data_IF_371112487946
#
_entry.id   IF_371112487946
#
_cell.length_a   1.000
_cell.length_b   1.000
_cell.length_c   1.000
_cell.angle_alpha   90.00
_cell.angle_beta   90.00
_cell.angle_gamma   90.00
#
_symmetry.space_group_name_H-M   'P 1'
#
loop_
_entity.id
_entity.type
_entity.pdbx_description
1 polymer ?
#
# COMPACT_ATOMS: atom_id res chain seq x y z
N UNK A 1 -6.32 -14.00 -22.05
CA UNK A 1 -7.73 -13.52 -20.81
C UNK A 1 -7.24 -12.93 -19.75
N UNK A 2 -7.44 -11.72 -19.27
CA UNK A 2 -6.45 -10.96 -18.38
C UNK A 2 -7.76 -10.97 -17.05
N UNK A 3 -7.33 -11.69 -16.59
CA UNK A 3 -8.03 -11.27 -14.62
C UNK A 3 -7.84 -10.33 -13.80
N UNK A 4 -8.50 -9.55 -14.40
CA UNK A 4 -8.68 -8.30 -13.52
C UNK A 4 -8.50 -8.57 -11.80
N UNK A 5 -7.94 -8.44 -11.46
CA UNK A 5 -8.04 -8.92 -9.61
C UNK A 5 -8.68 -8.13 -9.44
N UNK A 6 -10.13 -8.06 -8.91
CA UNK A 6 -11.27 -7.55 -8.49
C UNK A 6 -11.24 -7.16 -7.01
N UNK A 7 -9.85 -7.37 -6.34
CA UNK A 7 -10.16 -7.23 -4.82
C UNK A 7 -9.24 -6.07 -4.32
N UNK A 8 -9.24 -4.73 -5.08
CA UNK A 8 -8.07 -3.81 -4.57
C UNK A 8 -8.44 -3.24 -3.15
N UNK A 9 -9.93 -3.39 -2.65
CA UNK A 9 -10.05 -3.10 -1.20
C UNK A 9 -9.80 -3.84 0.01
N UNK A 10 -10.08 -5.45 -0.35
CA UNK A 10 -9.66 -5.94 0.63
C UNK A 10 -7.82 -5.77 1.08
N UNK A 11 -7.60 -5.71 0.36
CA UNK A 11 -6.04 -5.56 0.37
C UNK A 11 -5.57 -4.37 1.33
N UNK A 12 -6.36 -3.62 2.14
CA UNK A 12 -6.30 -2.11 2.75
C UNK A 12 -7.13 -2.69 3.71
N UNK A 13 -7.53 -3.52 4.38
CA UNK A 13 -8.60 -3.56 5.61
C UNK A 13 -8.00 -3.29 7.03
N UNK A 14 -6.78 -3.75 7.00
CA UNK A 14 -5.47 -3.05 8.14
C UNK A 14 -5.92 -1.83 8.05
N UNK A 15 -5.39 -0.86 7.42
CA UNK A 15 -5.59 0.38 6.99
C UNK A 15 -6.87 1.27 7.73
N UNK A 16 -8.07 0.27 7.52
CA UNK A 16 -9.31 0.56 7.65
C UNK A 16 -9.55 0.45 9.13
N UNK A 17 -9.21 -0.74 9.49
CA UNK A 17 -9.65 -1.54 11.22
C UNK A 17 -8.56 -0.26 11.77
N UNK A 18 -7.42 0.48 11.75
CA UNK A 18 -6.34 1.09 12.43
C UNK A 18 -7.08 2.56 12.06
N UNK A 19 -7.66 3.02 11.42
CA UNK A 19 -8.25 4.38 10.76
C UNK A 19 -9.61 4.46 12.04
N UNK A 20 -10.45 3.52 12.18
CA UNK A 20 -11.03 3.66 13.25
C UNK A 20 -11.36 3.32 14.65
N UNK A 21 -10.21 2.63 15.27
CA UNK A 21 -9.10 3.01 16.40
C UNK A 21 -8.93 3.75 17.04
N UNK A 22 -8.21 4.79 15.58
CA UNK A 22 -7.70 5.69 16.00
C UNK A 22 -8.75 6.97 16.02
N UNK A 23 -9.99 7.02 15.35
CA UNK A 23 -10.93 7.33 15.44
C UNK A 23 -12.01 7.20 16.49
N UNK A 24 -11.75 6.29 17.50
CA UNK A 24 -12.50 6.33 18.72
C UNK A 24 -11.00 6.60 19.85
N UNK A 25 -10.34 6.21 19.73
CA UNK A 25 -9.35 6.89 20.35
C UNK A 25 -9.32 7.99 20.92
N UNK A 26 -9.25 8.87 19.61
CA UNK A 26 -9.36 10.33 19.50
C UNK A 26 -10.50 11.21 20.08
N UNK A 27 -11.64 10.19 19.51
CA UNK A 27 -13.02 10.87 20.54
C UNK A 27 -12.96 10.64 21.94
N UNK A 28 -12.52 9.62 22.42
CA UNK A 28 -12.63 9.00 23.92
C UNK A 28 -11.36 10.46 24.15
N UNK A 29 -10.45 10.58 23.99
CA UNK A 29 -9.50 11.74 24.69
C UNK A 29 -10.04 12.74 24.61
N UNK A 30 -10.76 13.40 23.45
CA UNK A 30 -11.12 14.91 23.37
C UNK A 30 -12.33 14.65 24.19
N UNK A 31 -13.07 13.92 24.44
CA UNK A 31 -14.22 13.67 25.61
C UNK A 31 -14.18 13.87 27.23
N UNK A 32 -12.64 12.78 26.97
CA UNK A 32 -12.15 12.69 28.69
C UNK A 32 -11.55 14.16 29.19
N UNK A 33 -10.98 14.32 28.25
CA UNK A 33 -10.21 16.25 28.29
C UNK A 33 -10.57 17.24 28.98
N UNK A 34 -12.20 16.90 28.01
CA UNK A 34 -12.95 17.93 27.93
C UNK A 34 -14.67 18.00 29.40
N UNK A 35 -14.75 16.72 29.36
CA UNK A 35 -15.31 16.51 30.64
C UNK A 35 -14.79 15.95 31.89
N UNK A 36 -13.70 15.78 31.95
CA UNK A 36 -12.80 15.34 33.14
C UNK A 36 -13.36 13.79 34.02
N UNK A 37 -14.07 13.04 32.86
CA UNK A 37 -14.91 11.50 33.19
C UNK A 37 -14.36 11.14 32.22
N UNK A 38 -13.72 9.67 32.83
CA UNK A 38 -13.66 8.56 31.80
C UNK A 38 -14.99 7.49 31.13
N UNK A 39 -16.18 7.89 31.40
CA UNK A 39 -17.66 7.32 31.18
C UNK A 39 -18.01 8.21 30.25
N UNK A 40 -17.33 7.42 28.82
CA UNK A 40 -18.54 7.68 27.66
C UNK A 40 -20.17 7.95 27.58
N UNK A 41 -20.02 6.62 28.37
CA UNK A 41 -21.74 6.17 28.68
C UNK A 41 -22.59 6.92 29.54
N UNK A 42 -22.11 8.01 30.66
CA UNK A 42 -23.00 8.58 31.11
C UNK A 42 -23.43 9.59 30.45
N UNK A 43 -23.48 10.18 29.07
CA UNK A 43 -23.81 11.19 28.29
C UNK A 43 -24.17 10.51 27.00
N UNK A 44 -25.55 10.43 27.29
CA UNK A 44 -26.16 9.59 25.31
C UNK A 44 -26.22 10.08 24.00
N UNK A 45 -25.57 11.07 24.21
CA UNK A 45 -25.37 12.01 22.97
C UNK A 45 -23.92 11.20 22.51
N UNK A 46 -22.98 11.38 23.35
CA UNK A 46 -21.68 10.68 23.14
C UNK A 46 -21.66 9.31 22.61
N UNK A 47 -22.59 8.74 23.48
CA UNK A 47 -22.64 7.28 23.40
C UNK A 47 -23.26 6.77 21.61
N UNK A 48 -24.18 7.62 21.63
CA UNK A 48 -25.10 7.26 20.15
C UNK A 48 -23.61 7.90 19.12
N UNK A 49 -23.65 9.07 19.17
CA UNK A 49 -22.28 9.83 18.23
C UNK A 49 -21.16 9.10 17.96
N UNK A 50 -20.59 8.16 19.04
CA UNK A 50 -19.01 6.65 18.75
C UNK A 50 -19.44 5.86 17.79
N UNK A 51 -20.90 5.64 18.33
CA UNK A 51 -21.48 4.36 17.15
C UNK A 51 -21.66 4.86 15.37
N UNK A 52 -22.16 5.98 15.86
CA UNK A 52 -22.53 6.56 14.65
C UNK A 52 -21.34 7.17 13.92
N UNK A 53 -20.05 7.66 14.54
CA UNK A 53 -18.70 8.08 13.87
C UNK A 53 -18.28 6.99 13.40
N UNK A 54 -18.26 5.44 13.86
CA UNK A 54 -18.34 4.16 13.04
C UNK A 54 -18.44 4.17 12.11
N UNK A 55 -20.31 4.54 12.02
CA UNK A 55 -20.46 4.15 10.05
C UNK A 55 -20.29 5.16 9.61
N UNK A 56 -19.56 6.52 9.53
CA UNK A 56 -19.79 7.26 8.96
C UNK A 56 -18.18 6.90 8.45
N UNK A 57 -17.44 7.22 9.30
CA UNK A 57 -15.86 6.37 8.87
C UNK A 57 -15.62 5.15 7.59
N UNK A 58 -16.56 4.28 8.12
CA UNK A 58 -16.66 3.33 7.23
C UNK A 58 -17.29 3.27 6.23
N UNK A 59 -18.30 4.38 6.00
CA UNK A 59 -19.15 4.71 5.20
C UNK A 59 -17.69 5.56 3.97
N UNK A 60 -17.51 6.53 4.26
CA UNK A 60 -16.26 7.32 3.53
C UNK A 60 -15.31 6.21 3.47
N UNK A 61 -14.84 5.99 4.08
CA UNK A 61 -13.27 5.10 3.71
C UNK A 61 -13.48 4.17 2.20
N UNK A 62 -14.64 3.58 2.31
CA UNK A 62 -15.21 2.76 1.05
C UNK A 62 -15.90 3.53 -0.20
N UNK A 63 -16.47 4.68 0.16
CA UNK A 63 -17.28 5.50 -0.94
C UNK A 63 -16.23 6.51 -1.71
N UNK A 64 -15.46 6.67 -0.89
CA UNK A 64 -14.08 7.99 -1.53
C UNK A 64 -12.64 7.14 -1.73
N UNK A 65 -13.05 5.98 -1.78
CA UNK A 65 -11.86 5.38 -2.23
C UNK A 65 -10.20 5.97 -1.45
N UNK A 66 -10.27 6.47 -0.40
CA UNK A 66 -9.41 7.43 0.36
C UNK A 66 -8.30 6.00 0.76
N UNK A 67 -8.50 4.89 0.67
CA UNK A 67 -7.00 4.25 0.91
C UNK A 67 -6.23 3.71 -0.22
N UNK A 68 -7.09 4.02 -1.17
CA UNK A 68 -6.45 3.28 -2.71
C UNK A 68 -4.75 4.28 -2.88
N UNK A 69 -3.74 3.12 -3.43
CA UNK A 69 -2.52 3.52 -3.45
C UNK A 69 -1.67 4.16 -1.84
N UNK A 70 -2.25 3.42 -0.76
CA UNK A 70 -1.41 3.79 0.58
C UNK A 70 -0.33 3.87 0.69
N UNK A 71 0.10 2.58 -0.09
CA UNK A 71 1.30 2.01 0.44
C UNK A 71 2.32 2.93 -0.78
N UNK A 72 2.00 3.36 -1.93
CA UNK A 72 2.54 4.17 -2.54
C UNK A 72 2.39 5.94 -2.42
N UNK A 73 1.91 6.14 -1.81
CA UNK A 73 2.15 7.90 -1.77
C UNK A 73 3.08 8.20 -0.23
N UNK A 74 3.38 9.19 -0.73
CA UNK A 74 4.54 10.18 -0.06
C UNK A 74 4.06 10.97 1.37
N UNK A 75 4.85 10.87 2.08
CA UNK A 75 4.74 11.66 3.60
C UNK A 75 3.55 12.83 3.14
N UNK A 76 3.88 13.81 2.35
CA UNK A 76 3.21 14.99 2.34
C UNK A 76 1.83 14.84 1.56
N UNK A 77 1.58 13.54 0.66
CA UNK A 77 0.22 13.13 -0.08
C UNK A 77 -0.77 12.66 1.04
N UNK A 78 0.00 11.70 1.75
CA UNK A 78 -0.43 11.24 3.25
C UNK A 78 -1.19 12.46 4.04
N UNK A 79 0.04 13.12 4.43
CA UNK A 79 -0.80 14.17 5.07
C UNK A 79 -2.30 14.83 4.80
N UNK A 80 -1.73 15.43 3.11
CA UNK A 80 -3.39 16.00 2.32
C UNK A 80 -4.50 15.19 2.79
N UNK A 81 -4.28 13.86 2.47
CA UNK A 81 -5.25 12.87 2.07
C UNK A 81 -5.68 12.45 3.73
N UNK A 82 -5.33 12.35 4.45
CA UNK A 82 -5.28 12.38 5.85
C UNK A 82 -6.26 13.85 6.70
N UNK A 83 -6.30 14.84 6.40
CA UNK A 83 -6.37 16.21 6.81
C UNK A 83 -7.90 15.83 5.93
N UNK A 84 -7.76 15.47 4.21
CA UNK A 84 -9.38 15.54 3.85
C UNK A 84 -9.89 14.83 4.15
N UNK A 85 -9.85 13.46 4.99
CA UNK A 85 -10.62 12.44 4.94
C UNK A 85 -10.82 13.11 6.64
N UNK A 86 -10.13 13.22 7.78
CA UNK A 86 -10.60 13.91 8.97
C UNK A 86 -11.20 15.01 8.72
N UNK A 87 -11.35 16.08 7.68
CA UNK A 87 -12.18 17.07 7.95
C UNK A 87 -13.74 16.63 7.33
N UNK A 88 -13.80 15.57 6.60
CA UNK A 88 -15.00 15.24 5.50
C UNK A 88 -16.01 14.43 7.01
N UNK A 89 -15.05 13.92 7.64
CA UNK A 89 -15.71 13.02 8.74
C UNK A 89 -16.43 14.35 9.67
N UNK A 90 -15.49 14.77 10.07
CA UNK A 90 -15.76 16.02 11.12
C UNK A 90 -17.08 16.67 10.17
N UNK A 91 -17.21 17.09 9.36
CA UNK A 91 -18.43 17.98 8.41
C UNK A 91 -19.60 16.87 8.46
N UNK A 92 -19.53 15.50 7.67
CA UNK A 92 -20.80 14.20 8.27
C UNK A 92 -21.45 14.32 9.38
N UNK A 93 -20.49 14.12 10.47
CA UNK A 93 -20.61 14.24 12.04
C UNK A 93 -21.52 15.53 12.59
N UNK A 94 -20.89 16.71 11.92
CA UNK A 94 -21.79 18.13 12.51
C UNK A 94 -23.01 17.85 11.64
N UNK A 95 -23.53 17.37 10.14
CA UNK A 95 -24.55 17.69 9.85
C UNK A 95 -24.95 16.24 10.11
N UNK A 96 -25.25 15.09 11.09
CA UNK A 96 -25.52 14.09 11.68
C UNK A 96 -26.31 14.79 12.95
N UNK A 97 -24.91 15.43 13.72
CA UNK A 97 -25.69 16.64 15.19
C UNK A 97 -26.78 17.42 15.14
N UNK A 98 -26.96 18.42 13.72
CA UNK A 98 -27.77 19.06 13.40
C UNK A 98 -29.13 18.43 13.19
N UNK A 99 -29.08 17.41 12.31
CA UNK A 99 -30.41 16.40 11.66
C UNK A 99 -31.32 16.23 13.17
N UNK A 100 -30.24 15.91 13.80
CA UNK A 100 -30.93 14.75 15.17
C UNK A 100 -31.32 15.96 16.34
N UNK A 101 -31.36 17.46 16.13
CA UNK A 101 -31.20 18.89 16.90
C UNK A 101 -30.54 18.83 18.20
N UNK A 102 -29.26 17.68 18.46
CA UNK A 102 -28.46 16.90 19.03
C UNK A 102 -27.42 18.32 19.67
N UNK A 103 -27.45 19.11 18.42
CA UNK A 103 -26.34 20.06 18.62
C UNK A 103 -25.81 21.09 19.31
N UNK A 104 -27.07 22.07 19.88
CA UNK A 104 -26.61 22.32 21.43
C UNK A 104 -26.23 22.28 22.60
N UNK A 105 -26.16 20.43 22.39
CA UNK A 105 -26.28 20.41 24.22
C UNK A 105 -24.45 19.17 23.74
N UNK A 106 -24.24 19.66 22.54
CA UNK A 106 -22.60 18.40 22.57
C UNK A 106 -21.77 20.07 22.32
N UNK A 107 -20.42 19.97 23.10
CA UNK A 107 -19.50 20.93 23.10
C UNK A 107 -18.55 20.76 22.36
N UNK A 108 -18.68 21.96 21.19
CA UNK A 108 -17.48 22.93 20.24
C UNK A 108 -16.30 21.76 20.37
N UNK A 109 -15.73 22.23 21.71
CA UNK A 109 -14.61 21.93 22.21
C UNK A 109 -14.11 20.32 21.73
N UNK A 110 -14.92 19.82 22.20
CA UNK A 110 -14.60 18.22 22.13
C UNK A 110 -14.48 17.92 20.11
N UNK A 111 -15.48 18.36 19.59
CA UNK A 111 -15.28 18.20 18.25
C UNK A 111 -13.46 18.88 17.84
N UNK A 112 -13.10 20.09 17.98
CA UNK A 112 -11.59 20.30 17.98
C UNK A 112 -10.95 19.42 18.30
N UNK A 113 -10.90 19.01 19.58
CA UNK A 113 -9.73 18.14 19.81
C UNK A 113 -9.76 16.64 19.11
N UNK A 114 -11.26 16.73 18.96
CA UNK A 114 -11.11 15.36 18.45
C UNK A 114 -10.36 15.37 16.52
N UNK A 115 -10.99 16.40 16.32
CA UNK A 115 -10.36 16.45 14.83
C UNK A 115 -9.08 16.31 14.66
N UNK A 116 -8.13 17.40 15.95
CA UNK A 116 -6.44 17.59 16.33
C UNK A 116 -6.23 15.93 16.69
N UNK A 117 -6.95 15.39 16.93
CA UNK A 117 -6.23 14.12 17.59
C UNK A 117 -6.57 13.03 16.90
N UNK A 118 -7.40 12.57 15.98
CA UNK A 118 -7.46 12.11 14.95
C UNK A 118 -6.89 12.46 14.05
N UNK A 119 -6.53 13.28 13.82
CA UNK A 119 -5.74 13.51 12.46
C UNK A 119 -4.21 13.19 13.01
N UNK A 120 -3.52 13.66 14.19
CA UNK A 120 -2.72 13.25 14.47
C UNK A 120 -2.04 11.51 14.57
N UNK A 121 -3.05 10.85 15.10
CA UNK A 121 -3.01 9.83 15.27
C UNK A 121 -3.27 8.67 13.83
N UNK A 122 -3.99 9.11 13.50
CA UNK A 122 -4.35 8.43 11.70
C UNK A 122 -3.04 8.57 11.16
N UNK A 123 -2.51 9.98 11.14
CA UNK A 123 -1.34 9.80 10.18
C UNK A 123 0.05 9.11 11.04
N UNK A 124 0.05 9.41 12.12
CA UNK A 124 1.08 8.73 12.45
C UNK A 124 1.15 6.88 12.83
N UNK A 125 0.15 6.62 13.21
CA UNK A 125 0.01 5.01 12.78
C UNK A 125 -0.15 4.77 11.09
N UNK A 126 -0.65 5.28 10.63
CA UNK A 126 -0.53 4.89 8.98
C UNK A 126 1.09 5.03 8.34
N UNK A 127 1.71 5.93 8.80
CA UNK A 127 3.40 6.00 8.73
C UNK A 127 4.04 4.71 8.96
N UNK A 128 3.49 4.50 10.48
CA UNK A 128 4.37 3.44 11.24
C UNK A 128 3.90 2.42 10.46
N UNK A 129 2.63 2.17 10.59
CA UNK A 129 2.26 0.91 9.75
C UNK A 129 2.48 0.55 8.11
N UNK A 130 2.67 1.55 7.56
CA UNK A 130 3.34 1.52 6.20
C UNK A 130 4.71 1.22 5.86
N UNK A 131 5.61 1.89 7.27
CA UNK A 131 7.16 1.40 7.09
C UNK A 131 7.24 0.03 7.94
N UNK A 132 6.51 -0.65 8.94
CA UNK A 132 5.94 -1.86 9.38
C UNK A 132 5.84 -2.95 7.71
N UNK A 133 4.76 -2.41 7.04
CA UNK A 133 4.49 -3.63 5.85
C UNK A 133 5.53 -3.37 4.86
N UNK A 134 6.38 -2.32 4.73
CA UNK A 134 7.52 -1.88 3.58
C UNK A 134 8.49 -2.80 3.91
N UNK A 135 8.77 -3.05 5.54
CA UNK A 135 10.16 -3.93 6.12
C UNK A 135 10.07 -5.38 6.10
N UNK A 136 8.40 -5.63 5.84
CA UNK A 136 8.04 -6.87 6.37
C UNK A 136 7.71 -7.35 4.66
N UNK A 137 7.63 -6.98 3.65
CA UNK A 137 7.66 -6.95 2.34
C UNK A 137 9.01 -7.38 1.82
N UNK A 138 10.20 -6.19 2.51
CA UNK A 138 11.30 -6.16 1.90
C UNK A 138 12.33 -7.43 2.39
N UNK A 139 11.47 -8.01 3.42
CA UNK A 139 12.00 -9.42 4.15
C UNK A 139 11.77 -10.30 3.26
N UNK A 140 10.33 -10.12 2.83
CA UNK A 140 9.24 -11.96 2.14
C UNK A 140 9.77 -11.38 0.57
N UNK A 141 10.62 -10.24 0.12
CA UNK A 141 9.83 -10.01 -1.18
C UNK A 141 10.97 -10.97 -1.93
N UNK A 142 11.00 -11.87 -2.11
CA UNK A 142 11.75 -12.90 -2.90
C UNK A 142 10.72 -13.08 -3.92
N UNK A 143 10.62 -11.73 -4.85
CA UNK A 143 10.02 -12.22 -6.01
C UNK A 143 10.82 -12.57 -6.92
N UNK A 144 10.33 -13.65 -7.60
CA UNK A 144 11.37 -14.28 -8.64
C UNK A 144 11.73 -13.25 -9.69
N UNK A 145 12.22 -13.11 -9.92
CA UNK A 145 12.91 -12.20 -11.75
C UNK A 145 13.40 -13.00 -12.46
N UNK A 146 12.85 -12.89 -13.65
CA UNK A 146 13.75 -13.43 -14.63
C UNK A 146 14.31 -12.32 -15.46
N UNK A 147 15.43 -12.18 -15.64
CA UNK A 147 16.37 -11.31 -16.85
C UNK A 147 16.15 -11.78 -18.18
N UNK A 148 15.62 -11.69 -19.40
CA UNK A 148 15.43 -11.73 -20.62
C UNK A 148 16.57 -10.63 -21.22
N UNK A 149 17.39 -11.57 -22.04
CA UNK A 149 18.47 -10.09 -22.25
C UNK A 149 18.95 -10.78 -23.72
N UNK A 150 19.64 -10.46 -24.56
CA UNK A 150 20.49 -10.55 -25.82
C UNK A 150 21.88 -11.73 -25.43
N UNK A 151 22.81 -12.18 -26.19
CA UNK A 151 23.66 -12.96 -25.72
C UNK A 151 24.61 -11.33 -25.74
N UNK A 152 24.73 -10.69 -26.63
CA UNK A 152 25.38 -9.06 -26.92
C UNK A 152 25.34 -8.41 -25.76
N UNK A 153 24.24 -8.30 -24.95
CA UNK A 153 24.61 -7.84 -23.72
C UNK A 153 24.45 -8.30 -22.76
N UNK A 154 25.03 -9.48 -22.76
CA UNK A 154 24.84 -10.01 -21.45
C UNK A 154 25.89 -9.66 -20.78
N UNK A 155 27.01 -8.99 -20.85
CA UNK A 155 28.36 -8.44 -20.20
C UNK A 155 27.30 -7.12 -19.43
N UNK A 156 26.54 -6.47 -19.89
CA UNK A 156 26.24 -5.42 -19.69
C UNK A 156 25.08 -5.76 -18.21
N UNK A 157 24.25 -6.57 -18.63
CA UNK A 157 23.60 -7.07 -17.57
C UNK A 157 24.19 -7.49 -16.08
N UNK A 158 25.37 -8.17 -16.44
CA UNK A 158 26.30 -8.76 -15.76
C UNK A 158 26.91 -7.34 -15.00
N UNK A 159 27.14 -5.97 -15.71
CA UNK A 159 27.80 -4.90 -14.77
C UNK A 159 26.52 -4.68 -14.00
N UNK A 160 25.29 -4.28 -14.69
CA UNK A 160 24.21 -4.03 -13.67
C UNK A 160 23.90 -4.53 -12.78
N UNK A 161 23.70 -6.15 -12.84
CA UNK A 161 23.81 -7.05 -11.69
C UNK A 161 24.69 -6.64 -10.55
N UNK A 162 26.34 -6.15 -10.96
CA UNK A 162 27.29 -6.07 -9.84
C UNK A 162 26.80 -4.77 -9.12
N UNK A 163 26.78 -3.87 -10.14
CA UNK A 163 26.50 -2.45 -10.14
C UNK A 163 25.08 -2.46 -9.14
N UNK A 164 24.70 -3.63 -8.74
CA UNK A 164 23.31 -3.52 -7.51
C UNK A 164 22.39 -2.41 -7.99
N UNK A 165 21.95 -2.61 -9.39
CA UNK A 165 21.10 -1.86 -9.67
C UNK A 165 19.49 -2.34 -9.73
N UNK A 166 19.49 -3.90 -9.74
CA UNK A 166 18.38 -4.26 -9.29
C UNK A 166 18.27 -4.59 -7.35
N UNK A 167 18.37 -3.72 -6.47
CA UNK A 167 18.96 -4.06 -5.50
C UNK A 167 17.43 -4.24 -4.99
N UNK A 168 16.58 -4.41 -5.68
CA UNK A 168 14.85 -4.31 -5.11
C UNK A 168 14.10 -5.68 -5.71
N UNK A 169 15.18 -6.38 -6.17
CA UNK A 169 14.16 -7.66 -6.97
C UNK A 169 15.25 -8.89 -6.53
N UNK A 170 14.94 -9.81 -6.01
CA UNK A 170 15.53 -11.33 -6.33
C UNK A 170 15.76 -11.67 -7.66
N UNK A 171 16.50 -11.82 -8.32
CA UNK A 171 16.67 -12.65 -9.82
C UNK A 171 16.89 -13.87 -9.65
N UNK A 172 16.06 -14.31 -10.21
CA UNK A 172 15.96 -16.23 -10.08
C UNK A 172 16.78 -16.55 -10.89
N UNK A 173 16.97 -16.38 -12.63
CA UNK A 173 17.82 -16.73 -13.64
C UNK A 173 17.68 -15.36 -14.64
N UNK A 174 18.60 -15.74 -15.18
CA UNK A 174 19.25 -14.88 -16.48
C UNK A 174 18.62 -15.81 -18.13
N UNK A 175 17.82 -15.48 -18.58
CA UNK A 175 17.32 -16.28 -19.91
C UNK A 175 18.30 -15.61 -21.33
N UNK A 176 18.50 -16.21 -21.95
CA UNK A 176 19.22 -15.52 -23.21
C UNK A 176 18.35 -16.15 -24.59
N UNK A 177 18.08 -14.98 -24.94
CA UNK A 177 17.29 -15.10 -26.81
C UNK A 177 18.01 -15.24 -27.70
N UNK A 178 18.27 -15.40 -28.98
CA UNK A 178 18.73 -15.66 -29.84
C UNK A 178 19.85 -16.59 -29.97
N UNK A 179 20.70 -16.91 -30.86
CA UNK A 179 21.67 -17.82 -31.01
C UNK A 179 23.09 -18.03 -29.99
N UNK A 180 23.06 -18.77 -29.37
CA UNK A 180 23.99 -19.09 -27.79
C UNK A 180 25.16 -19.95 -28.34
N UNK A 181 26.53 -19.61 -28.32
CA UNK A 181 27.99 -20.36 -28.80
C UNK A 181 27.68 -21.42 -27.73
N UNK A 182 28.35 -22.43 -28.22
CA UNK A 182 28.38 -23.99 -27.12
C UNK A 182 29.22 -23.64 -26.36
N UNK A 183 30.08 -22.55 -26.33
CA UNK A 183 30.79 -22.47 -24.57
C UNK A 183 30.35 -21.04 -24.54
N UNK A 184 29.13 -21.48 -23.61
CA UNK A 184 28.52 -20.56 -23.06
C UNK A 184 28.89 -20.37 -21.62
N UNK A 185 29.05 -19.41 -20.63
CA UNK A 185 28.79 -19.47 -19.07
C UNK A 185 27.35 -19.88 -18.58
N UNK A 186 27.73 -20.85 -17.65
CA UNK A 186 26.41 -21.62 -16.82
C UNK A 186 25.93 -20.52 -16.07
N UNK A 187 26.59 -19.43 -15.45
CA UNK A 187 26.75 -18.18 -14.14
C UNK A 187 27.10 -17.05 -14.56
N UNK A 188 26.01 -16.01 -14.22
CA UNK A 188 26.25 -14.80 -14.38
C UNK A 188 26.08 -14.20 -13.01
N UNK A 189 27.56 -13.35 -13.02
CA UNK A 189 27.54 -13.04 -11.56
C UNK A 189 26.72 -13.80 -10.30
N UNK A 190 26.89 -14.86 -10.42
CA UNK A 190 26.20 -15.97 -9.16
C UNK A 190 24.79 -15.84 -9.75
N UNK A 191 24.21 -15.73 -10.61
CA UNK A 191 22.87 -16.07 -10.91
C UNK A 191 22.70 -17.34 -12.21
N UNK A 192 21.72 -18.16 -12.32
CA UNK A 192 22.01 -19.45 -12.98
C UNK A 192 21.65 -18.67 -14.19
N UNK A 193 21.78 -19.44 -15.71
CA UNK A 193 21.61 -19.18 -17.08
C UNK A 193 20.46 -20.17 -17.04
N UNK A 194 19.43 -19.72 -16.75
CA UNK A 194 18.52 -21.49 -16.97
C UNK A 194 17.38 -21.12 -18.14
N UNK A 195 17.26 -20.08 -18.94
CA UNK A 195 16.97 -20.59 -20.84
C UNK A 195 17.63 -19.93 -21.68
N UNK A 196 18.17 -20.95 -22.82
CA UNK A 196 18.27 -19.93 -23.91
C UNK A 196 17.68 -19.80 -25.29
N UNK A 197 17.52 -19.15 -26.59
CA UNK A 197 16.54 -19.21 -27.25
C UNK A 197 15.15 -19.69 -27.13
N UNK A 198 15.11 -20.96 -27.51
CA UNK A 198 13.18 -21.27 -27.60
C UNK A 198 13.09 -21.70 -26.64
N UNK A 199 13.53 -22.28 -25.78
CA UNK A 199 12.68 -23.07 -24.70
C UNK A 199 13.14 -21.92 -23.36
N UNK A 200 13.25 -20.69 -23.40
CA UNK A 200 12.51 -19.68 -22.57
C UNK A 200 11.11 -19.30 -22.64
N UNK A 201 10.34 -19.58 -23.28
CA UNK A 201 8.74 -19.69 -23.39
C UNK A 201 8.54 -20.77 -22.29
N UNK A 202 8.89 -21.77 -23.32
CA UNK A 202 8.95 -23.04 -22.18
C UNK A 202 9.41 -23.25 -20.52
N UNK A 203 10.36 -22.56 -20.47
CA UNK A 203 10.49 -22.23 -18.89
C UNK A 203 9.62 -21.15 -18.13
N UNK A 204 9.23 -20.08 -19.06
CA UNK A 204 8.23 -19.41 -18.31
C UNK A 204 7.06 -19.72 -18.43
N UNK A 205 6.53 -21.18 -18.89
CA UNK A 205 5.28 -21.69 -18.89
C UNK A 205 5.50 -22.46 -17.77
N UNK A 206 6.55 -23.04 -17.40
CA UNK A 206 6.95 -24.37 -16.06
C UNK A 206 6.77 -23.89 -15.05
N UNK A 207 8.02 -22.63 -15.22
CA UNK A 207 8.54 -22.17 -13.85
C UNK A 207 8.19 -21.24 -13.43
N UNK A 208 7.40 -20.94 -11.76
CA UNK A 208 7.37 -19.37 -11.02
C UNK A 208 8.11 -18.37 -11.18
N UNK A 209 7.41 -17.90 -12.10
CA UNK A 209 8.01 -16.65 -12.05
C UNK A 209 7.04 -15.55 -12.12
N UNK A 210 7.60 -14.84 -11.17
CA UNK A 210 7.13 -13.44 -10.80
C UNK A 210 6.67 -11.98 -11.61
N UNK A 211 7.28 -11.74 -12.37
CA UNK A 211 8.08 -10.92 -12.83
C UNK A 211 9.21 -10.98 -14.06
N UNK A 212 9.19 -10.42 -15.21
CA UNK A 212 10.39 -10.91 -16.03
C UNK A 212 10.11 -9.48 -16.28
N UNK A 213 12.17 -9.46 -16.68
CA UNK A 213 12.49 -7.89 -17.09
C UNK A 213 13.23 -8.31 -18.29
N UNK A 214 12.68 -7.51 -19.28
CA UNK A 214 13.47 -7.84 -21.02
C UNK A 214 14.13 -6.69 -20.90
N UNK A 215 15.42 -6.91 -21.26
CA UNK A 215 16.58 -5.78 -21.94
C UNK A 215 17.00 -6.34 -22.88
N UNK A 216 16.40 -5.88 -24.06
CA UNK A 216 16.76 -6.17 -25.65
C UNK A 216 16.59 -4.66 -26.19
N UNK A 217 17.43 -4.88 -27.43
CA UNK A 217 17.35 -3.48 -28.26
C UNK A 217 15.98 -3.18 -28.73
N UNK A 218 15.70 -2.17 -29.00
CA UNK A 218 14.28 -1.71 -29.42
C UNK A 218 14.34 -2.48 -30.99
N UNK A 219 15.63 -2.54 -31.61
CA UNK A 219 15.05 -2.58 -33.18
C UNK A 219 15.53 -4.24 -33.44
N UNK A 220 15.38 -5.14 -32.33
CA UNK A 220 15.20 -6.46 -32.76
C UNK A 220 13.53 -6.94 -33.33
N UNK A 221 13.81 -7.44 -34.30
CA UNK A 221 12.55 -7.77 -35.01
C UNK A 221 11.88 -9.46 -34.69
N UNK A 222 12.83 -9.70 -32.95
CA UNK A 222 12.39 -11.13 -32.33
C UNK A 222 11.10 -10.67 -31.26
N UNK A 223 10.69 -9.53 -30.99
CA UNK A 223 9.29 -8.92 -30.01
C UNK A 223 7.87 -9.03 -30.91
N UNK A 224 7.83 -10.08 -32.20
CA UNK A 224 6.71 -10.57 -32.56
C UNK A 224 6.46 -11.84 -32.50
#
# INVERSE_FOLDING_TARGET
MYRKNKNNWVKHLDFMILDLICLQVAFFLAYTLRHRTVNLYTNYIYANLSIVLILIDVCLLIFLNTLKNVLKRGYLVEFIATIKHVAIVELVAVLYLFSVKDAGDFSRITFFLMALFYGLLTYGTRLLWKKHILRTLHLKQNKSVLVITNFDRLSQVEKDIRAKRYVMFQISGVAVIGNMPEDHPTEIAGIPLVAAGDYVVEYLCREWVDEVFVNLPLQSAQLD
#
